data_IF_330741598161
#
_entry.id   IF_330741598161
#
_cell.length_a   1.000
_cell.length_b   1.000
_cell.length_c   1.000
_cell.angle_alpha   90.00
_cell.angle_beta   90.00
_cell.angle_gamma   90.00
#
_symmetry.space_group_name_H-M   'P 1'
#
loop_
_entity.id
_entity.type
_entity.pdbx_description
1 polymer ?
#
# COMPACT_ATOMS: atom_id res chain seq x y z
N UNK A 1 -3.73 0.69 -14.73
CA UNK A 1 -2.26 1.75 -14.17
C UNK A 1 -2.65 2.70 -13.19
N UNK A 2 -3.42 3.58 -13.80
CA UNK A 2 -3.89 4.84 -12.75
C UNK A 2 -5.13 4.47 -11.64
N UNK A 3 -5.66 3.70 -12.02
CA UNK A 3 -6.47 2.97 -10.60
C UNK A 3 -5.89 2.59 -9.54
N UNK A 4 -5.10 2.12 -9.12
CA UNK A 4 -3.60 1.41 -8.62
C UNK A 4 -3.41 2.68 -7.56
N UNK A 5 -3.10 3.50 -8.24
CA UNK A 5 -1.96 4.43 -7.41
C UNK A 5 -2.84 5.15 -6.38
N UNK A 6 -4.37 6.03 -7.21
CA UNK A 6 -5.73 6.58 -6.28
C UNK A 6 -5.70 5.82 -5.01
N UNK A 7 -5.92 4.52 -5.44
CA UNK A 7 -6.20 3.28 -4.13
C UNK A 7 -5.08 3.45 -3.05
N UNK A 8 -4.09 3.35 -3.31
CA UNK A 8 -2.75 3.73 -2.47
C UNK A 8 -2.60 4.63 -1.37
N UNK A 9 -2.67 5.95 -2.44
CA UNK A 9 -2.64 7.71 -1.86
C UNK A 9 -4.34 7.15 -0.40
N UNK A 10 -5.45 6.50 -1.10
CA UNK A 10 -6.42 6.70 -0.08
C UNK A 10 -6.30 5.65 0.51
N UNK A 11 -6.36 4.35 0.40
CA UNK A 11 -5.99 3.43 1.89
C UNK A 11 -5.09 3.98 2.59
N UNK A 12 -3.74 4.87 2.36
CA UNK A 12 -2.89 5.70 3.43
C UNK A 12 -3.39 6.72 4.15
N UNK A 13 -4.52 7.26 3.55
CA UNK A 13 -4.85 8.40 4.28
C UNK A 13 -6.23 8.25 5.10
N UNK A 14 -7.29 7.30 4.39
CA UNK A 14 -8.62 6.76 4.54
C UNK A 14 -8.49 6.07 6.06
N UNK A 15 -9.27 6.40 7.05
CA UNK A 15 -9.35 6.15 8.69
C UNK A 15 -10.42 5.63 8.63
N UNK A 16 -11.15 5.54 7.60
CA UNK A 16 -13.07 5.03 7.53
C UNK A 16 -13.21 3.46 7.98
N UNK A 17 -13.77 2.69 8.56
CA UNK A 17 -13.87 1.29 8.48
C UNK A 17 -14.75 1.00 7.81
N UNK A 18 -15.68 1.66 7.50
CA UNK A 18 -16.52 1.28 6.33
C UNK A 18 -16.34 2.19 4.86
N UNK A 19 -14.64 1.82 4.61
CA UNK A 19 -14.82 2.27 3.13
C UNK A 19 -15.29 1.15 2.29
N UNK A 20 -16.26 2.24 1.42
CA UNK A 20 -16.96 2.15 0.06
C UNK A 20 -16.28 1.08 -0.76
N UNK A 21 -15.30 1.42 -1.34
CA UNK A 21 -13.88 0.90 -1.90
C UNK A 21 -13.47 -0.10 -1.20
N UNK A 22 -14.24 -1.75 -1.69
CA UNK A 22 -13.77 -3.02 -1.41
C UNK A 22 -12.23 -3.50 -1.25
N UNK A 23 -11.47 -2.79 -2.59
CA UNK A 23 -9.85 -2.68 -3.00
C UNK A 23 -9.22 -1.90 -1.84
N UNK A 24 -9.75 -1.18 -0.81
CA UNK A 24 -9.28 -0.16 -0.05
C UNK A 24 -8.78 -0.87 1.50
N UNK A 25 -9.82 -1.62 1.63
CA UNK A 25 -9.76 -2.91 2.24
C UNK A 25 -8.65 -3.86 2.23
N UNK A 26 -8.87 -4.70 1.15
CA UNK A 26 -7.60 -5.22 0.74
C UNK A 26 -6.06 -4.65 0.86
N UNK A 27 -6.01 -3.39 0.04
CA UNK A 27 -4.84 -2.91 0.54
C UNK A 27 -4.37 -2.50 1.98
N UNK A 28 -4.98 -1.89 3.02
CA UNK A 28 -4.91 -1.91 4.29
C UNK A 28 -4.34 -3.37 4.58
N UNK A 29 -4.87 -4.06 4.61
CA UNK A 29 -4.47 -5.56 5.04
C UNK A 29 -3.12 -5.92 4.60
N UNK A 30 -2.83 -5.64 3.44
CA UNK A 30 -1.45 -5.44 2.63
C UNK A 30 -0.38 -4.91 4.00
N UNK A 31 -0.92 -4.06 4.06
CA UNK A 31 0.26 -2.82 5.01
C UNK A 31 0.30 -3.06 6.65
N UNK A 32 -0.89 -4.27 7.24
CA UNK A 32 -1.06 -4.19 8.10
C UNK A 32 -0.22 -5.91 8.44
N UNK A 33 -0.03 -6.32 7.22
CA UNK A 33 0.47 -7.28 7.09
C UNK A 33 2.35 -7.60 6.86
N UNK A 34 2.20 -6.43 6.23
CA UNK A 34 3.71 -6.13 6.09
C UNK A 34 4.02 -5.09 7.82
N UNK A 35 3.31 -5.21 8.55
CA UNK A 35 4.12 -4.85 10.07
C UNK A 35 3.98 -6.00 10.75
N UNK A 36 3.60 -6.93 10.78
CA UNK A 36 3.64 -8.12 11.27
C UNK A 36 4.18 -9.58 10.73
N UNK A 37 4.27 -8.86 9.48
CA UNK A 37 5.01 -10.22 8.92
C UNK A 37 6.83 -10.68 9.15
N UNK A 38 6.86 -11.80 9.64
CA UNK A 38 8.43 -11.74 9.96
C UNK A 38 9.90 -12.17 8.76
N UNK A 39 8.82 -12.83 8.03
CA UNK A 39 9.20 -13.38 6.74
C UNK A 39 9.61 -12.22 5.93
N UNK A 40 8.85 -11.36 6.01
CA UNK A 40 9.24 -9.78 4.85
C UNK A 40 9.32 -10.29 3.35
N UNK A 41 9.43 -9.43 2.55
CA UNK A 41 9.74 -9.41 1.13
C UNK A 41 10.98 -10.17 0.76
N UNK A 42 12.22 -10.17 1.77
CA UNK A 42 13.36 -10.52 1.44
C UNK A 42 13.08 -12.21 1.76
N UNK A 43 12.33 -12.86 2.75
CA UNK A 43 12.50 -14.22 2.90
C UNK A 43 10.71 -14.74 1.81
N UNK A 44 10.73 -13.98 1.37
CA UNK A 44 9.90 -14.49 -0.24
C UNK A 44 8.14 -14.25 0.09
N UNK A 45 8.19 -13.80 1.20
CA UNK A 45 6.13 -13.56 1.48
C UNK A 45 5.69 -12.90 0.58
N UNK A 46 5.10 -13.66 -0.76
CA UNK A 46 4.20 -12.72 -1.94
C UNK A 46 3.31 -11.64 -1.57
N UNK A 47 2.50 -11.69 0.03
CA UNK A 47 2.45 -10.26 0.40
C UNK A 47 2.95 -9.48 0.37
N UNK A 48 3.83 -9.39 1.17
CA UNK A 48 4.58 -8.49 1.32
C UNK A 48 5.26 -8.16 -0.13
N UNK A 49 5.85 -8.68 -1.06
CA UNK A 49 6.46 -8.70 -2.36
C UNK A 49 5.07 -7.63 -2.98
N UNK A 50 3.97 -7.82 -2.50
CA UNK A 50 2.92 -7.50 -3.66
C UNK A 50 3.09 -6.26 -3.14
N UNK A 51 2.70 -5.99 -1.60
CA UNK A 51 2.84 -4.51 -1.19
C UNK A 51 3.78 -3.87 -1.83
N UNK A 52 5.33 -4.04 -1.60
CA UNK A 52 6.41 -3.52 -2.08
C UNK A 52 6.08 -2.96 -3.73
N UNK A 53 6.00 -3.93 -4.40
CA UNK A 53 5.67 -3.74 -6.01
C UNK A 53 4.64 -2.66 -5.81
N UNK A 54 3.80 -2.17 -5.53
CA UNK A 54 2.45 -1.51 -5.33
C UNK A 54 3.65 -0.40 -5.07
N UNK A 55 4.30 0.29 -3.78
CA UNK A 55 4.97 1.38 -3.13
C UNK A 55 5.91 1.37 -4.17
N UNK A 56 6.27 0.80 -4.47
CA UNK A 56 7.45 1.17 -5.60
C UNK A 56 6.91 1.71 -6.76
N UNK A 57 6.11 1.37 -7.44
CA UNK A 57 4.84 2.05 -8.55
C UNK A 57 4.67 3.12 -8.04
N UNK A 58 4.08 3.54 -6.94
CA UNK A 58 4.17 4.64 -6.96
C UNK A 58 5.03 5.80 -6.82
N UNK A 59 6.09 4.93 -5.40
CA UNK A 59 7.29 6.03 -5.64
C UNK A 59 7.96 6.60 -6.63
N UNK A 60 7.81 5.83 -8.23
CA UNK A 60 8.49 6.11 -9.31
C UNK A 60 8.10 7.35 -10.16
N UNK A 61 6.26 7.27 -9.91
CA UNK A 61 5.65 8.24 -10.30
C UNK A 61 5.42 9.37 -9.21
N UNK A 62 5.82 9.57 -8.14
CA UNK A 62 5.25 10.08 -7.10
C UNK A 62 5.91 11.51 -7.24
N UNK A 63 5.83 12.90 -7.14
CA UNK A 63 6.55 13.92 -7.30
C UNK A 63 5.49 14.54 -6.15
N UNK A 64 5.06 14.25 -5.09
CA UNK A 64 4.76 14.91 -4.09
C UNK A 64 5.38 15.00 -2.72
N UNK A 65 5.93 16.21 -2.42
CA UNK A 65 7.09 16.24 -1.18
C UNK A 65 6.32 15.60 0.11
N UNK A 66 5.63 15.90 0.29
CA UNK A 66 4.70 15.20 1.18
C UNK A 66 4.17 14.10 1.81
N UNK A 67 4.46 12.97 0.87
CA UNK A 67 3.25 12.02 0.24
C UNK A 67 2.97 11.15 1.91
N UNK A 68 2.08 11.30 2.07
CA UNK A 68 1.63 10.26 3.00
C UNK A 68 1.64 9.20 3.05
N UNK A 69 1.79 8.55 1.68
CA UNK A 69 2.10 7.30 1.34
C UNK A 69 3.29 5.93 2.20
N UNK A 70 3.60 4.98 2.69
CA UNK A 70 4.39 4.72 3.20
C UNK A 70 5.69 3.97 2.64
N UNK A 71 6.73 4.89 2.94
CA UNK A 71 7.79 4.62 2.13
C UNK A 71 7.52 4.86 0.64
N UNK A 72 7.00 6.04 0.18
CA UNK A 72 6.53 6.75 -0.72
C UNK A 72 8.22 7.51 -1.04
#
# INVERSE_FOLDING_TARGET
LRKIVQLLIHSSQCCSFQCQYPKCRKVKNLFRHGTVCKTRASGGCRHCKLMWHLLQLHARSCKESDCRVPRC
#
